data_IF_906802291108
#
_entry.id   IF_906802291108
#
_cell.length_a   1.000
_cell.length_b   1.000
_cell.length_c   1.000
_cell.angle_alpha   90.00
_cell.angle_beta   90.00
_cell.angle_gamma   90.00
#
_symmetry.space_group_name_H-M   'P 1'
#
loop_
_entity.id
_entity.type
_entity.pdbx_description
1 polymer ?
#
# COMPACT_ATOMS: atom_id res chain seq x y z
N UNK A 1 -42.42 -2.67 -10.25
CA UNK A 1 -42.36 -1.60 -10.55
C UNK A 1 -40.73 -1.44 -11.30
N UNK A 2 -39.76 -0.95 -10.40
CA UNK A 2 -38.31 -0.72 -10.65
C UNK A 2 -37.72 -1.55 -11.36
N UNK A 3 -38.09 -3.29 -11.00
CA UNK A 3 -37.46 -4.31 -11.41
C UNK A 3 -37.56 -4.35 -13.54
N UNK A 4 -38.63 -3.97 -13.95
CA UNK A 4 -39.34 -4.19 -15.24
C UNK A 4 -37.87 -2.82 -15.72
N UNK A 5 -37.94 -1.67 -15.08
CA UNK A 5 -37.87 -0.30 -15.73
C UNK A 5 -36.64 -0.65 -16.14
N UNK A 6 -35.53 -1.90 -14.84
CA UNK A 6 -34.25 -1.74 -14.75
C UNK A 6 -33.60 -2.96 -15.82
N UNK A 7 -34.32 -3.83 -16.34
CA UNK A 7 -34.49 -4.81 -17.31
C UNK A 7 -34.56 -4.03 -18.67
N UNK A 8 -35.50 -2.93 -18.94
CA UNK A 8 -35.48 -2.55 -20.17
C UNK A 8 -34.66 -1.62 -20.33
N UNK A 9 -34.00 -1.11 -19.84
CA UNK A 9 -32.43 -0.03 -20.00
C UNK A 9 -31.43 -1.14 -19.77
N UNK A 10 -31.36 -1.81 -19.07
CA UNK A 10 -30.56 -3.32 -19.42
C UNK A 10 -30.16 -4.02 -21.27
N UNK A 11 -31.52 -4.01 -21.48
CA UNK A 11 -31.53 -4.57 -22.38
C UNK A 11 -31.55 -3.71 -24.03
N UNK A 12 -32.20 -2.48 -23.55
CA UNK A 12 -32.14 -1.42 -24.36
C UNK A 12 -30.77 -1.34 -24.99
N UNK A 13 -31.57 -1.07 -26.97
CA UNK A 13 -30.15 -0.82 -27.53
C UNK A 13 -29.53 0.52 -26.89
N UNK A 14 -29.91 1.65 -26.83
CA UNK A 14 -29.65 2.72 -26.30
C UNK A 14 -29.27 2.49 -24.72
N UNK A 15 -28.13 2.48 -24.31
CA UNK A 15 -27.80 2.14 -22.92
C UNK A 15 -27.27 3.76 -22.29
N UNK A 16 -27.63 3.88 -20.94
CA UNK A 16 -27.20 4.89 -20.15
C UNK A 16 -25.57 4.45 -20.37
N UNK A 17 -25.30 5.71 -20.06
CA UNK A 17 -23.45 5.51 -19.21
C UNK A 17 -23.75 4.77 -18.28
N UNK A 18 -25.13 4.90 -16.95
CA UNK A 18 -24.33 3.59 -15.75
C UNK A 18 -24.42 2.38 -16.50
N UNK A 19 -25.42 2.16 -17.05
CA UNK A 19 -25.57 0.69 -17.87
C UNK A 19 -24.43 0.30 -18.38
N UNK A 20 -23.69 1.45 -19.32
CA UNK A 20 -22.65 0.55 -20.08
C UNK A 20 -20.98 0.36 -18.85
N UNK A 21 -21.12 1.11 -17.92
CA UNK A 21 -19.99 1.18 -16.77
C UNK A 21 -20.08 -0.25 -15.94
N UNK A 22 -21.59 -0.30 -15.16
CA UNK A 22 -21.69 -1.46 -14.52
C UNK A 22 -22.10 -3.01 -15.62
N UNK A 23 -21.83 -2.68 -16.94
CA UNK A 23 -21.80 -4.22 -17.95
C UNK A 23 -20.11 -3.87 -18.25
N UNK A 24 -19.69 -3.18 -18.12
CA UNK A 24 -18.08 -3.37 -18.30
C UNK A 24 -17.09 -3.55 -16.73
N UNK A 25 -17.51 -2.90 -16.03
CA UNK A 25 -17.00 -3.51 -14.22
C UNK A 25 -17.45 -5.11 -14.39
N UNK A 26 -18.89 -5.40 -14.36
CA UNK A 26 -18.83 -6.86 -14.76
C UNK A 26 -18.33 -7.81 -15.51
N UNK A 27 -17.74 -7.89 -16.48
CA UNK A 27 -16.92 -7.64 -17.88
C UNK A 27 -15.45 -8.18 -17.01
N UNK A 28 -14.88 -6.89 -16.45
CA UNK A 28 -13.68 -6.89 -15.87
C UNK A 28 -13.40 -7.70 -14.73
N UNK A 29 -14.60 -8.09 -13.94
CA UNK A 29 -14.80 -8.63 -12.92
C UNK A 29 -14.78 -10.22 -13.41
N UNK A 30 -15.45 -10.70 -14.77
CA UNK A 30 -15.57 -12.25 -15.21
C UNK A 30 -16.99 -12.34 -14.64
N UNK A 31 -17.54 -11.78 -14.01
CA UNK A 31 -19.38 -11.87 -13.92
C UNK A 31 -19.90 -11.90 -15.53
N UNK A 32 -21.05 -12.66 -14.95
CA UNK A 32 -22.05 -12.45 -16.10
C UNK A 32 -22.79 -11.02 -15.84
N UNK A 33 -22.92 -10.64 -17.16
CA UNK A 33 -23.75 -9.57 -17.85
C UNK A 33 -25.27 -9.59 -18.29
N UNK A 34 -25.52 -10.83 -17.63
CA UNK A 34 -26.98 -11.43 -18.58
C UNK A 34 -28.01 -11.47 -17.24
N UNK A 35 -28.93 -10.09 -16.99
CA UNK A 35 -29.41 -10.11 -16.05
C UNK A 35 -30.56 -11.06 -15.34
N UNK A 36 -30.92 -12.21 -16.19
CA UNK A 36 -31.57 -13.11 -15.86
C UNK A 36 -31.15 -14.02 -14.84
N UNK A 37 -29.33 -14.16 -15.33
CA UNK A 37 -28.81 -15.14 -14.36
C UNK A 37 -28.57 -14.60 -12.92
N UNK A 38 -28.34 -13.16 -12.93
CA UNK A 38 -28.23 -12.29 -11.83
C UNK A 38 -29.44 -12.53 -10.75
N UNK A 39 -30.58 -12.50 -11.61
CA UNK A 39 -32.22 -12.33 -11.03
C UNK A 39 -31.96 -13.84 -9.91
N UNK A 40 -31.30 -14.30 -10.60
CA UNK A 40 -31.57 -16.01 -9.94
C UNK A 40 -30.96 -15.95 -8.98
N UNK A 41 -29.32 -15.13 -8.80
CA UNK A 41 -29.10 -15.17 -7.05
C UNK A 41 -29.71 -14.35 -5.84
N UNK A 42 -29.80 -14.51 -4.99
CA UNK A 42 -29.73 -13.59 -3.94
C UNK A 42 -29.46 -12.55 -3.43
N UNK A 43 -29.85 -11.50 -3.00
CA UNK A 43 -29.18 -10.24 -2.74
C UNK A 43 -27.37 -10.76 -2.36
N UNK A 44 -27.37 -11.17 -1.04
CA UNK A 44 -26.39 -11.61 -0.33
C UNK A 44 -25.49 -12.57 -1.22
N UNK A 45 -25.83 -13.43 -1.87
CA UNK A 45 -24.84 -14.14 -2.96
C UNK A 45 -24.34 -13.56 -4.14
N UNK A 46 -24.95 -12.59 -4.50
CA UNK A 46 -24.23 -11.39 -5.88
C UNK A 46 -23.57 -10.73 -5.02
N UNK A 47 -23.74 -10.14 -4.19
CA UNK A 47 -22.68 -8.95 -3.40
C UNK A 47 -21.86 -9.71 -2.76
N UNK A 48 -21.35 -11.28 -2.41
CA UNK A 48 -20.51 -12.11 -1.44
C UNK A 48 -19.92 -12.11 -3.12
N UNK A 49 -20.18 -12.45 -4.23
CA UNK A 49 -19.96 -13.19 -5.73
C UNK A 49 -18.62 -11.81 -5.75
N UNK A 50 -19.55 -10.55 -6.39
CA UNK A 50 -18.67 -9.33 -6.70
C UNK A 50 -17.50 -9.11 -5.90
N UNK A 51 -17.66 -9.30 -4.56
CA UNK A 51 -16.33 -8.60 -2.95
C UNK A 51 -15.67 -9.91 -3.61
N UNK A 52 -15.57 -11.20 -3.74
CA UNK A 52 -14.85 -12.04 -4.08
C UNK A 52 -13.93 -11.97 -5.70
N UNK A 53 -14.28 -11.32 -6.48
CA UNK A 53 -14.43 -11.76 -7.65
C UNK A 53 -13.35 -10.15 -7.74
N UNK A 54 -14.11 -9.00 -6.96
CA UNK A 54 -13.14 -7.73 -7.23
C UNK A 54 -12.03 -7.64 -6.12
N UNK A 55 -12.18 -8.29 -5.10
CA UNK A 55 -10.64 -9.05 -4.61
C UNK A 55 -9.82 -9.85 -4.96
N UNK A 56 -9.78 -10.69 -6.25
CA UNK A 56 -9.20 -11.15 -7.03
C UNK A 56 -8.42 -10.45 -8.23
N UNK A 57 -9.69 -9.87 -8.49
CA UNK A 57 -9.24 -8.41 -9.98
C UNK A 57 -7.62 -7.72 -9.45
N UNK A 58 -7.99 -7.47 -8.12
CA UNK A 58 -7.33 -6.21 -7.81
C UNK A 58 -5.77 -7.15 -6.82
N UNK A 59 -6.24 -8.03 -6.56
CA UNK A 59 -4.91 -8.99 -6.68
C UNK A 59 -4.20 -9.25 -7.64
N UNK A 60 -4.61 -9.87 -8.62
CA UNK A 60 -4.10 -9.80 -9.82
C UNK A 60 -3.38 -8.86 -10.45
N UNK A 61 -4.27 -7.88 -10.83
CA UNK A 61 -3.59 -5.73 -10.92
C UNK A 61 -2.07 -5.51 -10.09
N UNK A 62 -2.42 -6.12 -8.82
CA UNK A 62 -1.44 -5.11 -7.91
C UNK A 62 -0.15 -6.74 -8.46
N UNK A 63 -0.16 -7.97 -8.82
CA UNK A 63 1.02 -8.85 -9.31
C UNK A 63 1.23 -8.10 -10.07
N UNK A 64 0.60 -7.87 -11.35
CA UNK A 64 1.07 -7.22 -12.66
C UNK A 64 2.30 -5.98 -12.38
N UNK A 65 1.58 -5.22 -11.63
CA UNK A 65 2.15 -4.17 -10.93
C UNK A 65 3.47 -4.09 -10.39
N UNK A 66 3.55 -4.92 -9.63
CA UNK A 66 4.58 -6.05 -9.00
C UNK A 66 5.66 -6.40 -9.89
N UNK A 67 4.96 -6.92 -10.67
CA UNK A 67 6.39 -7.73 -11.60
C UNK A 67 6.86 -6.49 -12.62
N UNK A 68 6.08 -5.61 -13.25
CA UNK A 68 6.03 -4.70 -13.93
C UNK A 68 6.97 -3.49 -14.08
N UNK A 69 6.49 -3.20 -12.48
CA UNK A 69 8.02 -2.16 -12.04
C UNK A 69 8.95 -2.85 -10.98
N UNK A 70 9.92 -3.73 -11.55
CA UNK A 70 10.91 -4.13 -10.63
C UNK A 70 11.56 -3.18 -9.81
N UNK A 71 11.66 -1.85 -10.53
CA UNK A 71 12.38 -0.57 -9.95
C UNK A 71 11.37 0.21 -8.76
N UNK A 72 10.04 -0.73 -8.57
CA UNK A 72 9.00 -0.40 -7.70
C UNK A 72 9.19 -0.22 -6.11
N UNK A 73 9.22 0.57 -5.85
CA UNK A 73 9.00 1.09 -4.35
C UNK A 73 8.53 0.56 -3.37
N UNK A 74 7.93 -0.59 -3.92
CA UNK A 74 6.64 -1.43 -3.25
C UNK A 74 6.95 -2.74 -3.46
N UNK A 75 8.33 -2.95 -4.03
CA UNK A 75 8.58 -4.34 -3.94
C UNK A 75 9.21 -4.94 -3.11
N UNK A 76 9.51 -4.35 -2.06
CA UNK A 76 9.71 -5.39 -0.66
C UNK A 76 8.62 -5.38 0.45
N UNK A 77 8.06 -4.96 -0.25
CA UNK A 77 6.14 -5.35 0.05
C UNK A 77 6.04 -6.62 -0.25
N UNK A 78 5.96 -8.10 0.62
CA UNK A 78 5.83 -9.16 0.40
C UNK A 78 4.65 -9.44 0.96
N UNK A 79 3.45 -9.15 0.08
CA UNK A 79 2.26 -9.61 0.30
C UNK A 79 1.55 -10.91 -0.37
N UNK A 80 1.12 -11.92 0.09
CA UNK A 80 0.49 -13.10 -0.46
C UNK A 80 -0.50 -12.63 -0.82
N UNK A 81 -1.44 -11.74 -0.31
CA UNK A 81 -2.91 -11.28 -0.10
C UNK A 81 -3.27 -10.07 -0.15
N UNK A 82 -4.36 -9.66 -0.95
CA UNK A 82 -4.74 -7.84 -0.78
C UNK A 82 -5.07 -7.97 0.53
N UNK A 83 -4.53 -7.35 1.78
CA UNK A 83 -5.40 -7.11 3.05
C UNK A 83 -4.67 -6.09 3.42
N UNK A 84 -5.83 -5.65 4.76
CA UNK A 84 -5.50 -4.52 5.19
C UNK A 84 -4.31 -4.51 6.26
N UNK A 85 -3.40 -3.62 5.83
CA UNK A 85 -1.48 -3.90 6.49
C UNK A 85 -2.73 -3.82 8.20
N UNK A 86 -1.79 -4.99 9.23
CA UNK A 86 -2.30 -5.61 9.98
C UNK A 86 -1.60 -4.13 11.30
N UNK A 87 -0.31 -3.66 10.71
CA UNK A 87 -0.37 -2.59 11.71
C UNK A 87 -1.02 -1.40 11.77
N UNK A 88 -1.51 -1.23 10.36
CA UNK A 88 -2.73 -0.11 10.58
C UNK A 88 -3.76 -0.45 11.12
N UNK A 89 -4.08 -2.13 11.92
CA UNK A 89 -5.21 -2.33 13.02
C UNK A 89 -5.12 -2.49 14.11
N UNK A 90 -3.46 -2.16 14.85
CA UNK A 90 -2.91 -2.32 15.82
C UNK A 90 -3.26 -1.41 16.61
N UNK A 91 -4.22 -1.27 17.64
CA UNK A 91 -4.78 -0.12 18.50
C UNK A 91 -3.48 -0.01 19.46
N UNK A 92 -2.41 -0.55 19.70
CA UNK A 92 -0.99 0.39 20.52
C UNK A 92 -0.32 0.91 19.45
N UNK A 93 -0.94 1.37 18.20
CA UNK A 93 0.24 1.99 17.38
C UNK A 93 -0.85 3.30 16.74
N UNK A 94 -0.09 4.26 17.33
CA UNK A 94 -0.62 6.15 16.97
C UNK A 94 -0.39 6.41 15.24
N UNK A 95 -1.20 6.92 14.81
CA UNK A 95 -1.35 7.66 13.74
C UNK A 95 0.19 7.64 12.92
N UNK A 96 1.22 8.73 13.99
CA UNK A 96 2.29 9.16 13.76
C UNK A 96 3.31 8.16 13.46
N UNK A 97 3.10 6.60 14.34
CA UNK A 97 3.95 5.48 14.23
C UNK A 97 3.71 5.12 13.09
N UNK A 98 2.46 4.57 12.71
CA UNK A 98 1.86 3.66 11.10
C UNK A 98 2.14 4.73 9.96
N UNK A 99 2.21 6.23 9.54
CA UNK A 99 3.10 7.03 9.11
C UNK A 99 4.55 6.64 8.58
N UNK A 100 5.15 6.94 9.59
CA UNK A 100 6.66 6.39 9.85
C UNK A 100 6.48 5.07 9.21
N UNK A 101 6.27 4.16 10.26
CA UNK A 101 6.39 2.45 9.32
C UNK A 101 6.17 2.37 7.78
N UNK A 102 4.81 2.79 7.55
CA UNK A 102 4.67 2.79 6.28
C UNK A 102 5.79 3.67 4.88
N UNK A 103 5.75 4.79 5.68
CA UNK A 103 7.12 5.43 4.73
C UNK A 103 8.08 4.93 4.42
N UNK A 104 8.71 4.18 5.72
CA UNK A 104 9.97 3.33 5.54
C UNK A 104 9.73 2.01 4.78
N UNK A 105 8.71 1.19 4.61
CA UNK A 105 8.43 0.24 4.06
C UNK A 105 8.12 0.25 2.46
N UNK A 106 7.71 1.84 2.27
CA UNK A 106 7.52 1.89 0.81
C UNK A 106 8.37 2.94 0.63
N UNK A 107 10.06 2.97 1.01
CA UNK A 107 11.28 3.81 0.42
C UNK A 107 10.42 5.20 0.37
N UNK A 108 9.92 5.80 1.22
CA UNK A 108 8.94 7.44 0.84
C UNK A 108 9.49 8.20 2.50
N UNK A 109 10.55 7.31 3.26
CA UNK A 109 11.17 8.05 4.49
C UNK A 109 12.26 9.35 4.09
N UNK A 110 12.62 10.24 4.57
CA UNK A 110 13.13 11.92 4.19
C UNK A 110 14.63 11.31 3.89
N UNK A 111 15.24 10.27 3.00
CA UNK A 111 16.42 9.71 2.79
C UNK A 111 16.62 10.16 1.39
N UNK A 112 18.05 10.56 0.99
CA UNK A 112 18.42 10.85 -0.19
C UNK A 112 18.48 9.57 -1.31
N UNK A 113 18.43 8.38 -1.06
CA UNK A 113 18.26 7.46 -1.58
C UNK A 113 16.90 7.13 -2.35
N UNK A 114 15.99 7.60 -1.55
CA UNK A 114 14.56 7.84 -1.85
C UNK A 114 14.00 9.07 -3.02
N UNK A 115 15.09 9.76 -3.34
CA UNK A 115 14.41 11.14 -3.75
C UNK A 115 15.58 11.43 -5.38
N UNK A 116 16.47 10.90 -5.06
CA UNK A 116 17.69 10.87 -6.40
C UNK A 116 17.88 9.82 -7.26
N UNK A 117 16.83 9.01 -7.50
CA UNK A 117 16.98 8.13 -8.58
C UNK A 117 17.94 6.64 -8.16
N UNK A 118 18.31 6.41 -7.06
CA UNK A 118 18.71 5.86 -6.58
C UNK A 118 20.57 5.80 -7.28
N UNK A 119 21.03 6.75 -7.40
CA UNK A 119 22.38 7.55 -7.42
C UNK A 119 22.99 7.06 -6.12
N UNK A 120 23.58 5.92 -5.56
CA UNK A 120 24.09 5.40 -4.63
C UNK A 120 25.26 6.48 -3.66
N UNK A 121 25.43 7.73 -4.17
CA UNK A 121 26.66 8.44 -3.94
C UNK A 121 26.70 10.07 -2.50
N UNK A 122 24.91 9.84 -2.31
CA UNK A 122 24.73 10.82 -1.35
C UNK A 122 25.51 10.82 -0.09
N UNK A 123 26.17 11.12 0.27
CA UNK A 123 26.04 11.12 1.82
C UNK A 123 25.02 11.41 2.77
N UNK A 124 25.06 10.77 4.20
CA UNK A 124 24.34 11.06 5.11
C UNK A 124 24.68 12.43 5.23
N UNK A 125 23.69 13.83 5.27
CA UNK A 125 23.93 15.22 6.03
C UNK A 125 24.17 15.13 7.29
N UNK A 126 24.15 14.19 8.06
CA UNK A 126 24.59 14.02 9.49
C UNK A 126 25.75 13.59 9.95
N UNK A 127 26.38 12.32 9.44
CA UNK A 127 27.47 12.19 9.87
C UNK A 127 28.98 12.09 8.69
N UNK A 128 27.96 12.08 7.27
CA UNK A 128 29.18 12.49 6.09
C UNK A 128 29.80 11.20 5.59
N UNK A 129 29.52 10.24 6.64
CA UNK A 129 30.94 9.01 6.61
C UNK A 129 29.72 8.09 5.67
N UNK A 130 28.46 7.61 5.67
CA UNK A 130 27.49 6.86 5.06
C UNK A 130 26.48 6.80 4.39
N UNK A 131 26.43 5.77 3.14
CA UNK A 131 25.11 6.53 2.04
C UNK A 131 24.00 7.17 2.86
N UNK A 132 23.24 8.25 2.42
CA UNK A 132 21.65 8.49 3.11
C UNK A 132 20.71 7.63 2.84
N UNK A 133 20.91 6.35 3.24
CA UNK A 133 19.78 5.47 2.93
C UNK A 133 19.13 4.86 4.44
N UNK A 134 17.61 4.26 4.21
CA UNK A 134 17.13 4.05 5.27
C UNK A 134 17.83 2.93 6.26
N UNK A 135 18.54 1.63 5.09
CA UNK A 135 19.04 0.96 6.35
C UNK A 135 20.03 1.50 6.62
N UNK A 136 20.87 2.19 6.33
CA UNK A 136 22.39 2.96 7.21
C UNK A 136 21.81 4.06 8.05
N UNK A 137 20.52 4.54 8.17
CA UNK A 137 20.55 5.43 9.50
C UNK A 137 20.43 4.47 10.87
N UNK A 138 19.73 3.36 10.60
CA UNK A 138 19.94 2.43 11.85
C UNK A 138 21.50 1.92 12.68
N UNK A 139 22.70 2.40 11.70
CA UNK A 139 24.13 2.25 11.99
C UNK A 139 24.22 3.95 12.27
N UNK A 140 24.19 4.86 11.76
CA UNK A 140 24.31 6.17 11.32
C UNK A 140 24.61 6.74 13.13
N UNK A 141 25.79 7.06 13.22
CA UNK A 141 26.42 7.06 14.70
C UNK A 141 26.19 8.36 15.45
N UNK A 142 25.67 9.62 14.84
CA UNK A 142 25.09 10.51 15.21
C UNK A 142 23.58 10.37 15.52
N UNK A 143 23.23 9.81 14.52
CA UNK A 143 21.43 9.32 15.22
C UNK A 143 21.52 8.22 16.17
N UNK A 144 22.08 7.31 16.50
CA UNK A 144 22.63 6.48 17.87
C UNK A 144 22.81 7.14 18.85
N UNK A 145 23.69 8.84 18.96
CA UNK A 145 23.78 9.51 20.02
C UNK A 145 22.95 10.57 20.22
N UNK A 146 21.51 10.44 19.67
CA UNK A 146 20.55 11.14 20.21
C UNK A 146 19.13 10.38 19.86
N UNK A 147 19.33 8.59 19.53
CA UNK A 147 17.86 8.34 19.35
C UNK A 147 18.76 6.56 19.74
N UNK A 148 18.11 6.21 20.75
CA UNK A 148 18.24 5.25 21.39
C UNK A 148 17.43 3.76 20.67
N UNK A 149 18.46 3.50 19.20
CA UNK A 149 18.01 2.85 17.84
C UNK A 149 17.73 0.79 18.82
N UNK A 150 16.55 0.63 18.57
CA UNK A 150 16.37 -0.81 18.82
C UNK A 150 15.53 -1.38 17.78
N UNK A 151 16.39 -2.88 17.61
CA UNK A 151 15.66 -3.68 16.38
C UNK A 151 16.94 -2.85 15.24
N UNK A 152 16.71 -4.12 14.01
CA UNK A 152 17.07 -3.98 12.92
C UNK A 152 16.18 -3.63 11.77
N UNK A 153 16.71 -2.83 10.82
CA UNK A 153 16.24 -2.55 9.76
C UNK A 153 15.24 -3.27 8.70
N UNK A 154 15.93 -4.33 8.49
CA UNK A 154 14.46 -5.80 8.43
C UNK A 154 14.03 -6.36 9.01
N UNK A 155 13.73 -6.17 9.67
CA UNK A 155 12.74 -6.20 10.65
C UNK A 155 11.17 -5.23 10.19
N UNK A 156 11.39 -4.14 9.63
CA UNK A 156 10.71 -3.05 8.86
C UNK A 156 9.61 -3.77 7.92
N UNK A 157 10.29 -5.24 7.36
CA UNK A 157 9.24 -6.08 6.13
C UNK A 157 8.69 -7.36 6.68
N UNK A 158 8.86 -7.12 8.07
CA UNK A 158 8.02 -8.69 8.54
C UNK A 158 6.47 -7.90 9.08
N UNK A 159 6.10 -9.58 9.49
CA UNK A 159 4.42 -9.31 9.54
C UNK A 159 4.53 -8.52 11.34
N UNK A 160 5.79 -8.76 12.07
CA UNK A 160 5.60 -8.81 13.37
C UNK A 160 6.32 -7.34 13.77
N UNK A 161 5.79 -6.46 14.48
CA UNK A 161 5.97 -5.04 14.94
C UNK A 161 6.49 -4.68 16.09
N UNK A 162 7.56 -5.27 16.64
CA UNK A 162 8.16 -4.89 18.20
C UNK A 162 7.75 -3.63 18.70
N UNK A 163 7.18 -3.17 19.36
CA UNK A 163 7.16 -1.53 19.90
C UNK A 163 8.23 -0.65 20.09
N UNK A 164 9.27 -1.43 20.30
CA UNK A 164 10.68 -0.97 20.51
C UNK A 164 10.91 -0.10 19.34
N UNK A 165 10.99 -1.64 18.17
CA UNK A 165 11.13 -0.84 16.31
C UNK A 165 10.54 0.37 16.05
N UNK A 166 8.90 0.17 16.49
CA UNK A 166 7.91 0.87 15.98
C UNK A 166 8.35 2.66 16.40
N UNK A 167 8.59 2.72 17.72
CA UNK A 167 9.26 3.77 18.33
C UNK A 167 10.69 4.32 17.16
N UNK A 168 11.50 3.47 17.36
CA UNK A 168 12.62 3.90 16.92
C UNK A 168 12.62 4.31 15.43
N UNK A 169 11.71 3.48 14.40
CA UNK A 169 11.47 3.95 13.14
C UNK A 169 10.47 5.32 13.20
N UNK A 170 9.73 5.72 13.94
CA UNK A 170 9.13 7.04 14.48
C UNK A 170 10.53 7.96 14.83
N UNK A 171 11.37 8.01 15.50
CA UNK A 171 12.28 8.63 15.79
C UNK A 171 12.97 9.11 15.02
N UNK A 172 13.43 8.05 14.08
CA UNK A 172 14.28 8.31 13.17
C UNK A 172 13.89 9.40 11.83
N UNK A 173 12.54 9.01 11.64
CA UNK A 173 11.47 9.39 11.09
C UNK A 173 11.31 10.93 11.18
N UNK A 174 11.05 11.57 12.06
CA UNK A 174 10.98 12.58 12.83
C UNK A 174 12.12 13.59 12.76
N UNK A 175 13.44 13.07 13.58
CA UNK A 175 14.57 13.76 13.33
C UNK A 175 14.81 13.66 11.79
N UNK A 176 14.75 12.80 10.42
CA UNK A 176 15.42 13.23 9.46
C UNK A 176 14.52 14.26 8.62
N UNK A 177 12.83 14.55 9.28
CA UNK A 177 12.15 15.29 8.49
C UNK A 177 12.77 17.06 9.40
N UNK A 178 12.87 17.01 10.34
CA UNK A 178 13.11 18.17 11.28
C UNK A 178 14.77 18.64 10.39
N UNK A 179 15.59 17.57 9.98
CA UNK A 179 16.77 18.28 9.66
C UNK A 179 16.78 18.65 7.85
N UNK A 180 16.45 17.99 7.58
CA UNK A 180 15.55 17.79 6.02
C UNK A 180 14.97 19.15 5.95
N UNK A 181 14.69 20.03 6.46
CA UNK A 181 14.19 21.53 6.52
C UNK A 181 15.31 22.96 6.72
N UNK A 182 16.59 21.96 6.98
CA UNK A 182 17.54 22.96 8.12
C UNK A 182 18.53 23.28 6.80
N UNK A 183 18.59 21.99 5.40
CA UNK A 183 19.26 22.30 4.61
C UNK A 183 18.57 22.39 3.58
#
# INVERSE_FOLDING_TARGET
>A
MLSKFFKAQWDSPIKSDWTIEVKNNLTELGLSTNMDVIKRMSKNSFSNLVKKHAKEFEFRRFLVIKETKAKSKMKNLFYSELKLQDYLCLKTMNACQAKALFKFRVRMAPFGENFRGGQATILCPLCKKHPDGQAESFDCLVIKTVIEVKGQYKQIFGCQFPEELVKTVQSIYMFREEHRKLG
#
